data_IF_525139437091
#
_entry.id   IF_525139437091
#
_cell.length_a   1.000
_cell.length_b   1.000
_cell.length_c   1.000
_cell.angle_alpha   90.00
_cell.angle_beta   90.00
_cell.angle_gamma   90.00
#
_symmetry.space_group_name_H-M   'P 1'
#
loop_
_entity.id
_entity.type
_entity.pdbx_description
1 polymer ?
#
# COMPACT_ATOMS: atom_id res chain seq x y z
N UNK A 1 14.99 -13.24 -15.78
CA UNK A 1 13.50 -14.13 -15.70
C UNK A 1 12.21 -13.50 -15.96
N UNK A 2 11.79 -12.24 -15.72
CA UNK A 2 10.40 -12.14 -16.45
C UNK A 2 10.29 -12.19 -18.21
N UNK A 3 11.07 -12.28 -18.89
CA UNK A 3 11.20 -12.79 -20.57
C UNK A 3 10.46 -14.21 -20.84
N UNK A 4 11.17 -14.95 -19.72
CA UNK A 4 11.07 -16.58 -19.98
C UNK A 4 9.42 -17.01 -19.41
N UNK A 5 8.71 -16.41 -18.62
CA UNK A 5 7.56 -16.33 -18.20
C UNK A 5 6.44 -15.90 -19.39
N UNK A 6 6.60 -14.55 -19.35
CA UNK A 6 5.88 -14.04 -20.64
C UNK A 6 6.26 -14.76 -22.22
N UNK A 7 7.13 -15.20 -22.68
CA UNK A 7 7.27 -16.06 -23.91
C UNK A 7 6.61 -17.64 -23.81
N UNK A 8 6.69 -18.11 -22.72
CA UNK A 8 5.54 -19.22 -22.66
C UNK A 8 4.25 -18.88 -22.39
N UNK A 9 3.70 -18.09 -21.56
CA UNK A 9 2.34 -17.78 -21.84
C UNK A 9 1.46 -17.39 -23.51
N UNK A 10 2.65 -16.88 -23.92
CA UNK A 10 2.22 -16.42 -25.44
C UNK A 10 2.68 -17.93 -26.43
N UNK A 11 2.55 -19.09 -26.16
CA UNK A 11 2.35 -20.25 -26.91
C UNK A 11 1.40 -21.04 -26.62
N UNK A 12 0.66 -20.24 -25.26
CA UNK A 12 -0.57 -21.27 -24.77
C UNK A 12 -1.80 -20.89 -25.90
N UNK A 13 -1.50 -19.01 -25.83
CA UNK A 13 -2.89 -18.43 -26.72
C UNK A 13 -3.33 -18.81 -27.81
N UNK A 14 -4.38 -18.80 -28.37
CA UNK A 14 -4.63 -18.97 -29.38
C UNK A 14 -5.55 -17.68 -30.33
N UNK A 15 -5.66 -17.68 -31.43
CA UNK A 15 -6.71 -16.80 -31.61
C UNK A 15 -8.05 -17.33 -31.37
N UNK A 16 -8.33 -15.68 -31.09
CA UNK A 16 -10.01 -15.45 -30.51
C UNK A 16 -9.52 -15.10 -29.05
N UNK A 17 -8.22 -16.06 -28.39
CA UNK A 17 -8.48 -15.61 -26.79
C UNK A 17 -8.24 -14.00 -26.28
N UNK A 18 -9.13 -13.86 -25.18
CA UNK A 18 -8.68 -12.75 -24.89
C UNK A 18 -8.23 -12.69 -23.23
N UNK A 19 -7.80 -11.89 -23.05
CA UNK A 19 -6.61 -11.49 -21.99
C UNK A 19 -6.79 -9.90 -21.05
N UNK A 20 -6.69 -9.59 -19.78
CA UNK A 20 -6.74 -7.97 -19.72
C UNK A 20 -5.12 -7.88 -19.18
N UNK A 21 -4.93 -6.54 -19.33
CA UNK A 21 -3.81 -6.30 -18.62
C UNK A 21 -4.20 -4.99 -17.45
N UNK A 22 -3.87 -5.49 -16.18
CA UNK A 22 -3.84 -4.90 -15.01
C UNK A 22 -2.54 -4.20 -14.52
N UNK A 23 -2.19 -2.42 -15.10
CA UNK A 23 -1.00 -1.88 -14.74
C UNK A 23 -1.15 -1.19 -13.22
N UNK A 24 -1.18 -1.59 -12.39
CA UNK A 24 -0.89 -0.75 -11.09
C UNK A 24 -0.23 -0.53 -10.48
N UNK A 25 0.21 0.74 -10.80
CA UNK A 25 1.43 1.82 -10.48
C UNK A 25 1.11 2.46 -9.30
N UNK A 26 1.78 2.98 -8.80
CA UNK A 26 2.14 4.52 -7.64
C UNK A 26 0.71 4.97 -7.60
N UNK A 27 0.18 6.18 -8.57
CA UNK A 27 -0.78 6.89 -8.79
C UNK A 27 -1.48 6.40 -9.37
N UNK A 28 -2.10 5.71 -10.50
CA UNK A 28 -3.10 5.13 -11.08
C UNK A 28 -2.88 3.77 -11.32
N UNK A 29 -3.95 2.86 -11.33
CA UNK A 29 -3.96 1.98 -12.24
C UNK A 29 -4.42 1.84 -13.50
N UNK A 30 -4.27 1.44 -14.25
CA UNK A 30 -4.73 1.25 -15.82
C UNK A 30 -5.00 -0.10 -16.53
N UNK A 31 -6.76 0.19 -16.86
CA UNK A 31 -7.08 -1.60 -17.31
C UNK A 31 -6.54 -1.38 -18.83
N UNK A 32 -6.49 -2.72 -19.49
CA UNK A 32 -6.68 -2.84 -20.97
C UNK A 32 -6.97 -4.25 -21.15
N UNK A 33 -7.80 -4.11 -22.03
CA UNK A 33 -8.35 -5.71 -23.09
C UNK A 33 -7.99 -6.00 -24.03
N UNK A 34 -7.38 -6.69 -24.26
CA UNK A 34 -6.90 -7.19 -25.82
C UNK A 34 -7.70 -8.66 -25.92
N UNK A 35 -7.66 -9.05 -27.76
CA UNK A 35 -7.94 -9.74 -28.08
C UNK A 35 -6.64 -10.39 -29.39
N UNK A 36 -6.33 -11.69 -29.06
CA UNK A 36 -5.17 -11.93 -29.76
C UNK A 36 -5.91 -12.30 -31.40
N UNK A 37 -5.12 -12.33 -32.60
CA UNK A 37 -5.38 -12.19 -34.01
C UNK A 37 -4.51 -13.16 -34.73
N UNK A 38 -4.66 -13.78 -35.16
CA UNK A 38 -3.65 -14.87 -35.86
C UNK A 38 -3.56 -14.54 -37.56
N UNK A 39 -2.95 -14.69 -38.46
CA UNK A 39 -1.93 -15.61 -38.47
C UNK A 39 -0.46 -14.66 -37.78
N UNK A 40 -0.70 -13.36 -37.62
CA UNK A 40 0.96 -12.39 -37.43
C UNK A 40 0.67 -12.01 -35.83
N UNK A 41 -0.28 -12.44 -35.01
CA UNK A 41 -0.02 -11.97 -33.72
C UNK A 41 -0.65 -10.83 -33.12
N UNK A 42 -1.26 -10.50 -33.91
CA UNK A 42 -2.03 -8.67 -33.71
C UNK A 42 -2.32 -9.03 -32.52
N UNK A 43 -2.25 -7.47 -31.96
CA UNK A 43 -3.56 -7.42 -30.41
C UNK A 43 -4.54 -6.43 -31.37
N UNK A 44 -6.14 -6.81 -30.65
CA UNK A 44 -7.48 -6.03 -30.97
C UNK A 44 -7.44 -5.74 -29.73
N UNK A 45 -7.36 -4.16 -29.95
CA UNK A 45 -7.84 -3.88 -28.06
C UNK A 45 -9.82 -4.05 -28.12
N UNK A 46 -9.98 -4.39 -27.42
CA UNK A 46 -11.43 -4.73 -27.06
C UNK A 46 -12.12 -4.04 -26.33
N UNK A 47 -11.73 -3.15 -25.40
CA UNK A 47 -11.77 -1.91 -24.24
C UNK A 47 -10.70 -0.62 -24.08
N UNK A 48 -11.51 -0.07 -24.52
CA UNK A 48 -10.58 1.39 -24.18
C UNK A 48 -9.95 1.31 -22.63
N UNK A 49 -8.89 1.41 -22.72
CA UNK A 49 -8.21 2.03 -21.78
C UNK A 49 -8.98 2.97 -20.97
N UNK A 50 -9.07 2.06 -19.49
CA UNK A 50 -9.42 2.81 -18.55
C UNK A 50 -8.43 2.76 -17.48
N UNK A 51 -8.62 3.97 -16.46
CA UNK A 51 -7.70 3.64 -15.14
C UNK A 51 -8.24 4.65 -14.10
N UNK A 52 -7.79 4.86 -13.08
CA UNK A 52 -7.80 5.44 -11.82
C UNK A 52 -6.75 6.09 -11.11
N UNK A 53 -7.36 6.97 -10.00
CA UNK A 53 -6.08 6.69 -8.82
C UNK A 53 -6.34 6.30 -7.93
N UNK A 54 -6.30 4.94 -8.18
CA UNK A 54 -6.33 4.03 -7.05
C UNK A 54 -5.01 2.80 -6.79
N UNK A 55 -4.43 3.89 -7.20
CA UNK A 55 -2.28 3.29 -7.27
C UNK A 55 -2.15 2.91 -5.56
N UNK A 56 -0.40 2.85 -5.41
CA UNK A 56 -0.12 2.18 -4.15
C UNK A 56 0.11 3.92 -3.38
N UNK A 57 -0.07 4.93 -3.48
CA UNK A 57 -0.29 5.95 -2.91
C UNK A 57 -1.87 5.81 -1.70
N UNK A 58 -3.12 5.11 -2.03
CA UNK A 58 -4.24 4.88 -1.44
C UNK A 58 -3.66 4.41 -0.40
N UNK A 59 -2.48 3.54 -0.45
CA UNK A 59 -1.92 2.81 0.93
C UNK A 59 -1.05 3.73 1.74
N UNK A 60 -0.05 4.48 1.26
CA UNK A 60 0.50 5.71 1.96
C UNK A 60 -0.78 6.69 2.75
N UNK A 61 -2.06 6.68 2.10
CA UNK A 61 -3.06 7.60 3.10
C UNK A 61 -3.27 6.83 3.68
N UNK A 62 -3.69 6.13 3.66
CA UNK A 62 -4.56 4.76 4.83
C UNK A 62 -3.23 4.71 5.96
N UNK A 63 -2.08 4.47 5.36
CA UNK A 63 -1.08 4.59 6.93
C UNK A 63 -0.99 6.34 7.55
N UNK A 64 -1.76 7.28 6.68
CA UNK A 64 -1.55 8.35 7.55
C UNK A 64 -2.54 8.47 8.31
N UNK A 65 -3.95 8.23 8.11
CA UNK A 65 -5.17 7.85 8.40
C UNK A 65 -4.82 7.12 9.89
N UNK A 66 -4.12 5.87 9.51
CA UNK A 66 -4.25 5.06 11.29
C UNK A 66 -3.44 5.90 12.15
N UNK A 67 -1.68 6.59 11.85
CA UNK A 67 -1.15 7.29 12.59
C UNK A 67 -2.33 8.50 13.02
N UNK A 68 -3.08 9.15 12.37
CA UNK A 68 -3.85 10.05 12.77
C UNK A 68 -5.04 9.26 13.92
N UNK A 69 -5.48 8.42 13.94
CA UNK A 69 -6.21 7.78 14.76
C UNK A 69 -5.55 7.08 16.09
N UNK A 70 -4.25 7.24 16.18
CA UNK A 70 -3.66 6.54 16.61
C UNK A 70 -2.90 7.67 17.88
N UNK A 71 -2.17 8.38 17.43
CA UNK A 71 -1.70 9.67 18.12
C UNK A 71 -2.14 10.69 17.83
N UNK A 72 -3.59 11.16 17.42
CA UNK A 72 -4.44 12.57 16.85
C UNK A 72 -3.95 13.52 15.87
N UNK A 73 -4.90 13.58 15.13
CA UNK A 73 -4.68 14.06 13.61
C UNK A 73 -3.91 15.96 13.93
N UNK A 74 -4.03 16.39 15.19
CA UNK A 74 -3.37 17.22 15.69
C UNK A 74 -2.06 17.12 15.56
N UNK A 75 -1.47 16.37 16.20
CA UNK A 75 -0.25 16.12 16.27
C UNK A 75 0.37 15.48 14.87
N UNK A 76 -0.38 14.90 14.19
CA UNK A 76 0.70 14.76 12.96
C UNK A 76 0.52 15.59 12.03
N UNK A 77 -0.41 16.58 11.89
CA UNK A 77 -0.06 17.84 11.23
C UNK A 77 0.55 18.63 11.75
N UNK A 78 1.12 18.76 13.00
CA UNK A 78 2.19 19.23 13.64
C UNK A 78 3.54 19.03 13.65
N UNK A 79 3.46 17.86 13.51
CA UNK A 79 4.74 16.79 13.02
C UNK A 79 5.25 17.18 11.78
N UNK A 80 3.94 17.18 10.76
CA UNK A 80 4.64 17.48 8.98
C UNK A 80 5.51 18.67 9.35
N UNK A 81 4.95 19.96 9.61
CA UNK A 81 5.40 21.26 9.34
C UNK A 81 6.61 21.30 10.38
N UNK A 82 6.85 20.67 11.54
CA UNK A 82 7.84 21.11 12.26
C UNK A 82 9.25 19.95 12.27
N UNK A 83 9.03 18.94 11.78
CA UNK A 83 9.76 17.91 11.58
C UNK A 83 9.62 17.29 10.39
N UNK A 84 9.23 17.95 8.96
CA UNK A 84 9.75 17.52 7.70
C UNK A 84 10.41 16.57 7.21
N UNK A 85 11.68 16.37 7.49
CA UNK A 85 12.20 15.46 7.43
C UNK A 85 12.20 13.89 8.06
N UNK A 86 11.81 13.89 9.24
CA UNK A 86 11.32 13.18 9.75
C UNK A 86 10.12 12.08 9.74
N UNK A 87 9.20 13.29 8.90
CA UNK A 87 8.14 12.49 8.68
C UNK A 87 8.47 11.93 7.39
N UNK A 88 9.16 12.35 6.54
CA UNK A 88 9.62 11.65 4.99
C UNK A 88 10.80 10.57 5.15
N UNK A 89 11.38 10.40 6.68
CA UNK A 89 12.28 9.10 7.15
C UNK A 89 10.82 8.41 7.43
N UNK A 90 9.84 8.10 8.38
CA UNK A 90 8.44 7.58 8.31
C UNK A 90 7.87 6.55 6.86
N UNK A 91 7.87 7.71 6.13
CA UNK A 91 7.23 7.25 5.40
C UNK A 91 8.11 6.42 4.56
N UNK A 92 9.41 6.98 4.04
CA UNK A 92 10.48 5.62 3.47
C UNK A 92 10.19 4.58 4.31
N UNK A 93 10.29 4.71 5.59
CA UNK A 93 10.36 3.35 6.68
C UNK A 93 8.91 2.36 6.59
N UNK A 94 8.00 3.09 6.23
CA UNK A 94 6.54 2.32 5.95
C UNK A 94 6.73 1.83 4.62
N UNK A 95 7.36 2.79 3.24
CA UNK A 95 6.92 1.82 2.09
C UNK A 95 7.83 1.10 1.71
N UNK A 96 9.04 0.50 2.85
CA UNK A 96 10.10 -0.57 2.71
C UNK A 96 9.26 -1.65 3.29
N UNK A 97 8.47 -1.39 4.40
CA UNK A 97 7.62 -2.39 4.59
C UNK A 97 5.97 -2.89 4.02
N UNK A 98 5.95 -1.69 3.42
CA UNK A 98 4.84 -2.07 2.23
C UNK A 98 4.72 -2.86 1.02
N UNK A 99 6.35 -2.75 0.78
CA UNK A 99 6.87 -3.77 -0.57
C UNK A 99 7.00 -4.98 -0.12
N UNK A 100 7.46 -5.19 1.35
CA UNK A 100 7.48 -6.31 2.19
C UNK A 100 6.25 -7.12 2.03
N UNK A 101 4.86 -6.58 2.10
CA UNK A 101 4.08 -7.16 2.55
C UNK A 101 3.44 -8.07 1.25
N UNK A 102 2.78 -9.31 1.50
CA UNK A 102 2.29 -10.41 0.96
C UNK A 102 0.95 -10.95 1.50
N UNK A 103 0.02 -11.38 0.61
CA UNK A 103 -1.31 -12.04 1.27
C UNK A 103 -1.16 -13.31 1.90
N UNK A 104 -0.02 -14.29 1.98
CA UNK A 104 0.13 -15.01 2.90
C UNK A 104 1.18 -14.70 3.73
N UNK A 105 1.40 -13.71 4.11
CA UNK A 105 2.48 -13.48 5.06
C UNK A 105 1.99 -13.33 6.42
N UNK A 106 2.05 -14.27 7.61
CA UNK A 106 1.31 -14.40 9.00
C UNK A 106 2.69 -13.90 9.64
N UNK A 107 3.66 -13.45 9.36
CA UNK A 107 4.63 -12.64 10.10
C UNK A 107 4.41 -11.10 10.14
N UNK A 108 4.12 -10.53 11.51
CA UNK A 108 3.99 -9.10 11.54
C UNK A 108 4.95 -7.98 11.25
N UNK A 109 4.68 -6.90 10.71
CA UNK A 109 5.46 -6.21 10.04
C UNK A 109 6.18 -4.64 10.76
N UNK A 110 7.35 -4.92 11.32
CA UNK A 110 7.89 -3.62 11.98
C UNK A 110 8.37 -2.71 11.63
N UNK A 111 7.25 -1.22 11.86
CA UNK A 111 7.79 0.36 11.00
C UNK A 111 8.75 0.71 12.11
N UNK A 112 9.78 1.34 11.91
CA UNK A 112 10.53 2.53 12.53
C UNK A 112 9.93 3.39 13.23
N UNK A 113 9.74 4.24 13.95
CA UNK A 113 9.33 5.53 14.17
C UNK A 113 10.68 6.45 14.14
N UNK A 114 11.04 7.53 13.63
CA UNK A 114 11.97 8.09 14.14
C UNK A 114 12.21 8.93 15.44
N UNK A 115 13.10 9.15 15.80
CA UNK A 115 13.51 9.63 17.36
C UNK A 115 12.61 10.78 17.68
N UNK A 116 12.92 11.31 16.47
CA UNK A 116 12.41 12.89 16.68
C UNK A 116 11.17 12.44 16.45
N UNK A 117 10.13 11.41 15.73
CA UNK A 117 8.76 11.43 16.39
C UNK A 117 8.34 11.28 17.71
N UNK A 118 9.16 10.61 18.23
CA UNK A 118 8.92 9.83 19.39
C UNK A 118 8.72 10.64 20.55
N UNK A 119 9.81 11.59 20.47
CA UNK A 119 10.74 12.73 21.37
C UNK A 119 9.46 13.88 21.14
N UNK A 120 9.24 13.92 20.25
CA UNK A 120 8.06 15.23 19.73
C UNK A 120 6.86 14.72 20.25
N UNK A 121 6.92 13.48 20.08
CA UNK A 121 5.20 12.97 20.78
C UNK A 121 5.15 13.23 22.39
N UNK A 122 5.84 12.52 22.53
CA UNK A 122 6.14 13.15 24.15
C UNK A 122 6.05 14.01 24.57
N UNK A 123 6.88 15.17 24.04
CA UNK A 123 6.77 16.75 24.32
C UNK A 123 5.49 17.00 24.07
N UNK A 124 5.31 17.23 23.35
CA UNK A 124 3.01 17.37 22.80
C UNK A 124 2.11 16.88 23.10
N UNK A 125 2.08 15.66 23.56
CA UNK A 125 1.19 14.93 24.55
C UNK A 125 1.51 14.73 26.00
N UNK A 126 2.43 15.07 26.37
CA UNK A 126 2.98 14.56 27.45
C UNK A 126 3.23 13.28 28.01
N UNK A 127 3.13 11.87 27.17
CA UNK A 127 2.74 10.85 27.63
C UNK A 127 3.44 9.91 26.30
N UNK A 128 3.55 8.92 26.30
CA UNK A 128 4.75 7.97 25.36
C UNK A 128 3.73 7.24 24.05
N UNK A 129 4.58 7.49 23.12
CA UNK A 129 3.94 6.67 21.83
C UNK A 129 2.98 4.85 22.46
N UNK A 130 3.94 4.26 23.17
CA UNK A 130 3.54 3.25 23.57
C UNK A 130 1.99 3.46 24.23
N UNK A 131 2.25 4.20 25.08
CA UNK A 131 0.61 4.92 25.85
C UNK A 131 -0.49 5.16 25.21
N UNK A 132 -0.20 5.64 23.95
CA UNK A 132 -0.83 6.05 22.81
C UNK A 132 -1.65 4.89 22.38
N UNK A 133 -0.62 4.11 21.99
CA UNK A 133 -1.16 2.90 21.30
C UNK A 133 -1.60 2.04 22.23
N UNK A 134 -1.52 1.73 23.33
CA UNK A 134 -2.23 0.66 24.37
C UNK A 134 -3.61 1.59 24.55
N UNK A 135 -3.70 3.06 24.80
CA UNK A 135 -5.30 3.55 24.85
C UNK A 135 -6.16 3.55 23.74
N UNK A 136 -5.49 3.54 22.21
CA UNK A 136 -5.95 4.18 21.15
C UNK A 136 -7.06 2.15 20.90
N UNK A 137 -7.99 2.50 20.08
CA UNK A 137 -9.26 1.26 19.90
C UNK A 137 -8.77 0.35 18.59
N UNK A 138 -7.35 0.28 18.60
CA UNK A 138 -6.53 -0.03 17.20
C UNK A 138 -5.71 -1.55 17.72
N UNK A 139 -6.03 -2.81 18.19
CA UNK A 139 -6.34 -3.63 18.61
C UNK A 139 -4.82 -3.95 17.45
N UNK A 140 -4.45 -4.27 16.48
CA UNK A 140 -3.87 -4.77 15.41
C UNK A 140 -2.31 -4.38 15.15
N UNK A 141 -1.77 -2.77 15.89
CA UNK A 141 -1.18 -2.26 16.17
C UNK A 141 -0.69 -2.25 17.19
N UNK A 142 0.60 -2.51 17.69
CA UNK A 142 1.52 -2.75 19.43
C UNK A 142 2.60 -2.15 18.98
N UNK A 143 3.04 -1.84 20.26
CA UNK A 143 4.73 -1.51 20.46
C UNK A 143 5.46 -2.14 20.20
N UNK A 144 6.56 -2.84 19.85
CA UNK A 144 7.46 -3.72 19.92
C UNK A 144 8.45 -3.59 20.89
N UNK A 145 8.69 -4.19 22.02
CA UNK A 145 9.85 -4.01 23.05
C UNK A 145 11.32 -4.05 22.14
N UNK A 146 11.49 -3.48 20.88
CA UNK A 146 12.23 -2.55 20.50
C UNK A 146 12.28 -1.23 20.17
N UNK A 147 10.94 -0.83 20.63
CA UNK A 147 10.77 0.81 20.31
C UNK A 147 10.41 0.99 18.84
N UNK A 148 9.54 -0.31 17.89
CA UNK A 148 9.01 -0.26 16.88
C UNK A 148 7.64 -0.10 16.89
N UNK A 149 7.00 0.23 15.29
CA UNK A 149 5.23 0.31 15.46
C UNK A 149 5.25 -1.08 14.66
N UNK A 150 4.79 -2.25 15.89
CA UNK A 150 4.63 -3.55 14.71
C UNK A 150 3.29 -3.68 14.68
N UNK A 151 3.06 -3.75 13.24
CA UNK A 151 1.88 -4.05 12.28
C UNK A 151 1.72 -5.55 12.17
N UNK A 152 0.40 -5.99 12.70
CA UNK A 152 0.01 -7.38 12.21
C UNK A 152 -0.50 -7.53 10.57
N UNK A 153 -0.23 -8.72 10.19
CA UNK A 153 -0.53 -9.02 9.14
C UNK A 153 -2.01 -8.67 8.74
N UNK A 154 -2.96 -8.52 9.70
CA UNK A 154 -4.59 -7.96 9.22
C UNK A 154 -4.77 -6.17 9.32
N UNK A 155 -3.46 -5.70 10.36
CA UNK A 155 -3.55 -4.59 10.12
C UNK A 155 -2.73 -3.90 9.08
N UNK A 156 -1.91 -4.61 8.29
CA UNK A 156 -1.58 -4.62 7.02
C UNK A 156 -2.52 -4.54 5.81
N UNK A 157 -2.98 -5.54 5.89
CA UNK A 157 -3.84 -6.27 4.50
C UNK A 157 -4.94 -5.09 5.00
N UNK A 158 -5.50 -3.89 6.05
CA UNK A 158 -6.86 -3.58 6.23
C UNK A 158 -6.09 -2.03 5.34
N UNK A 159 -4.94 -2.00 5.47
CA UNK A 159 -4.54 -0.68 4.43
C UNK A 159 -4.44 -0.99 3.03
N UNK A 160 -4.42 -1.94 2.79
CA UNK A 160 -3.94 -2.38 1.12
C UNK A 160 -5.87 -2.30 0.77
N UNK A 161 -6.80 -3.12 1.64
CA UNK A 161 -8.09 -3.46 1.37
C UNK A 161 -9.11 -2.09 0.40
N UNK A 162 -8.78 -0.96 0.56
CA UNK A 162 -9.92 0.28 0.05
C UNK A 162 -9.18 0.47 -1.19
N UNK A 163 -7.98 0.08 -2.04
CA UNK A 163 -7.34 0.18 -3.00
C UNK A 163 -7.63 -0.91 -3.36
N UNK A 164 -7.43 -1.90 -2.86
CA UNK A 164 -7.90 -3.36 -3.80
C UNK A 164 -9.78 -3.68 -4.47
N UNK A 165 -10.76 -3.05 -3.38
CA UNK A 165 -11.84 -3.02 -3.07
C UNK A 165 -12.02 -1.83 -4.67
N UNK A 166 -11.42 -1.02 -5.06
CA UNK A 166 -11.58 0.02 -5.73
C UNK A 166 -11.46 -0.51 -7.19
N UNK A 167 -10.23 -1.52 -7.24
CA UNK A 167 -9.31 -2.11 -8.55
C UNK A 167 -10.73 -2.71 -8.85
N UNK A 168 -11.10 -3.59 -7.99
CA UNK A 168 -12.05 -4.88 -7.78
C UNK A 168 -13.29 -4.15 -8.68
N UNK A 169 -14.07 -3.05 -8.05
CA UNK A 169 -14.96 -2.49 -8.87
C UNK A 169 -15.01 -2.14 -10.00
N UNK A 170 -13.59 -1.03 -10.51
CA UNK A 170 -13.28 -0.65 -11.96
C UNK A 170 -13.17 -1.91 -12.96
N UNK A 171 -12.79 -3.07 -12.24
CA UNK A 171 -12.85 -4.25 -13.32
C UNK A 171 -14.03 -4.60 -13.73
N UNK A 172 -15.07 -4.37 -12.66
CA UNK A 172 -16.14 -5.01 -12.99
C UNK A 172 -17.75 -4.24 -13.21
N UNK A 173 -16.89 -2.87 -13.82
CA UNK A 173 -17.88 -1.92 -14.76
C UNK A 173 -17.24 -1.82 -16.22
#
# INVERSE_FOLDING_TARGET
MVENVIGELWSELAEGDRYVVVDCGGGTVDLTVHQIRMPEGHLKELYKASGGPYGSIGIDYEFEKLLCKIFGQDFIDQFKIKRPAAWVDLMIAFESRKRAAAPDRSNPLNINLPFSFIDYYKKFRGHSVEHALRKSNVDFVKWSSQGMLRMSPDAMNALFKPTIDHIIQHLSE
#
